data_IF_489997193184
#
_entry.id   IF_489997193184
#
_cell.length_a   1.000
_cell.length_b   1.000
_cell.length_c   1.000
_cell.angle_alpha   90.00
_cell.angle_beta   90.00
_cell.angle_gamma   90.00
#
_symmetry.space_group_name_H-M   'P 1'
#
loop_
_entity.id
_entity.type
_entity.pdbx_description
1 polymer ?
#
# COMPACT_ATOMS: atom_id res chain seq x y z
N UNK A 1 -16.52 -3.44 6.93
CA UNK A 1 -15.64 -1.92 7.03
C UNK A 1 -14.03 -3.43 7.45
N UNK A 2 -13.28 -2.70 6.26
CA UNK A 2 -11.90 -2.91 7.36
C UNK A 2 -11.33 -2.31 8.21
N UNK A 3 -10.63 -3.11 9.11
CA UNK A 3 -10.31 -2.50 10.14
C UNK A 3 -9.06 -1.57 9.47
N UNK A 4 -8.09 -0.82 10.49
CA UNK A 4 -6.98 -0.11 10.23
C UNK A 4 -5.39 -1.15 9.95
N UNK A 5 -5.97 -2.36 10.78
CA UNK A 5 -4.98 -3.35 10.36
C UNK A 5 -4.88 -4.33 9.48
N UNK A 6 -6.44 -4.61 8.94
CA UNK A 6 -6.40 -5.13 7.49
C UNK A 6 -6.18 -4.67 6.39
N UNK A 7 -6.63 -3.17 6.78
CA UNK A 7 -6.05 -2.46 5.96
C UNK A 7 -4.45 -2.19 5.76
N UNK A 8 -3.76 -1.79 6.84
CA UNK A 8 -2.36 -1.89 6.58
C UNK A 8 -1.77 -3.56 5.98
N UNK A 9 -2.50 -4.38 6.86
CA UNK A 9 -1.89 -5.88 5.81
C UNK A 9 -2.45 -6.19 4.11
N UNK A 10 -3.58 -5.45 3.66
CA UNK A 10 -3.23 -5.29 2.43
C UNK A 10 -2.02 -4.57 1.51
N UNK A 11 -2.50 -3.30 2.68
CA UNK A 11 -0.67 -2.20 2.11
C UNK A 11 0.54 -2.94 1.86
N UNK A 12 0.89 -3.82 2.76
CA UNK A 12 2.09 -4.25 2.59
C UNK A 12 1.81 -5.40 1.74
N UNK A 13 0.57 -6.18 1.81
CA UNK A 13 0.64 -7.54 0.75
C UNK A 13 0.74 -7.07 -0.81
N UNK A 14 0.36 -5.72 -0.88
CA UNK A 14 0.45 -5.18 -2.31
C UNK A 14 1.93 -4.85 -2.92
N UNK A 15 2.95 -4.98 -1.88
CA UNK A 15 3.93 -4.82 -2.32
C UNK A 15 4.92 -5.99 -2.67
N UNK A 16 4.01 -7.17 -2.28
CA UNK A 16 4.56 -8.77 -2.43
C UNK A 16 4.09 -9.32 -3.58
N UNK A 17 2.27 -9.17 -3.64
CA UNK A 17 1.45 -9.75 -4.28
C UNK A 17 0.55 -8.14 -5.60
N UNK A 18 0.27 -8.81 -6.26
CA UNK A 18 -1.30 -7.97 -6.88
C UNK A 18 -2.29 -8.30 -5.77
N UNK A 19 -3.18 -6.78 -5.47
CA UNK A 19 -4.09 -6.84 -4.95
C UNK A 19 -5.57 -7.61 -5.60
N UNK A 20 -6.38 -8.33 -5.34
CA UNK A 20 -7.36 -8.42 -6.34
C UNK A 20 -8.38 -6.98 -6.54
N UNK A 21 -9.02 -6.99 -7.74
CA UNK A 21 -9.43 -5.75 -7.77
C UNK A 21 -10.50 -5.13 -6.66
N UNK A 22 -11.56 -6.18 -5.70
CA UNK A 22 -11.91 -6.47 -4.82
C UNK A 22 -11.60 -5.63 -3.20
N UNK A 23 -10.26 -6.10 -3.44
CA UNK A 23 -9.54 -5.70 -1.96
C UNK A 23 -9.09 -4.14 -2.25
N UNK A 24 -8.49 -4.05 -3.43
CA UNK A 24 -8.22 -2.62 -3.90
C UNK A 24 -9.42 -1.54 -3.62
N UNK A 25 -10.61 -2.02 -3.92
CA UNK A 25 -11.49 -1.29 -3.59
C UNK A 25 -12.16 -1.06 -2.27
N UNK A 26 -12.29 -2.05 -2.03
CA UNK A 26 -12.12 -2.22 -0.09
C UNK A 26 -11.15 -1.30 0.60
N UNK A 27 -9.56 -1.55 0.47
CA UNK A 27 -8.90 -0.83 0.85
C UNK A 27 -9.11 0.76 0.52
N UNK A 28 -9.09 0.89 -0.88
CA UNK A 28 -9.46 2.60 -1.01
C UNK A 28 -10.59 2.80 -0.04
N UNK A 29 -11.55 2.65 -0.08
CA UNK A 29 -12.88 3.33 0.93
C UNK A 29 -12.31 3.51 1.94
N UNK A 30 -11.59 2.85 2.32
CA UNK A 30 -11.25 2.88 3.56
C UNK A 30 -10.06 3.75 3.69
N UNK A 31 -9.24 4.15 3.46
CA UNK A 31 -8.42 5.06 3.06
C UNK A 31 -8.87 6.80 2.81
N UNK A 32 -9.99 6.64 1.96
CA UNK A 32 -10.73 7.90 1.96
C UNK A 32 -11.45 8.13 3.45
N UNK A 33 -11.51 7.43 4.23
CA UNK A 33 -12.44 7.78 6.19
C UNK A 33 -11.03 7.53 6.37
N UNK A 34 -10.29 6.79 6.60
CA UNK A 34 -9.06 6.76 7.68
C UNK A 34 -7.91 7.48 7.11
N UNK A 35 -7.20 8.80 7.74
CA UNK A 35 -6.12 9.61 7.24
C UNK A 35 -4.85 8.79 7.53
N UNK A 36 -4.58 8.04 8.60
CA UNK A 36 -3.80 7.34 8.98
C UNK A 36 -3.06 6.01 8.25
N UNK A 37 -4.13 5.37 8.02
CA UNK A 37 -4.09 4.51 6.77
C UNK A 37 -3.53 4.90 5.56
N UNK A 38 -4.06 6.15 5.25
CA UNK A 38 -3.61 7.08 3.57
C UNK A 38 -2.15 7.40 3.97
N UNK A 39 -2.05 7.75 4.84
CA UNK A 39 -0.18 8.03 5.49
C UNK A 39 0.40 6.98 5.03
N UNK A 40 0.31 6.00 5.87
CA UNK A 40 0.48 4.90 5.91
C UNK A 40 0.96 4.60 4.48
N UNK A 41 -0.05 4.01 3.51
CA UNK A 41 -0.07 3.48 1.94
C UNK A 41 1.19 4.92 1.28
N UNK A 42 0.89 5.93 1.45
CA UNK A 42 2.31 6.45 0.76
C UNK A 42 3.72 6.18 1.03
N UNK A 43 4.29 6.19 2.74
CA UNK A 43 5.32 5.72 3.08
C UNK A 43 5.73 4.87 2.35
N UNK A 44 4.78 3.37 2.58
CA UNK A 44 5.15 2.46 1.59
C UNK A 44 5.83 2.79 -0.19
N UNK A 45 4.78 3.59 -0.63
CA UNK A 45 4.80 3.61 -1.83
C UNK A 45 6.23 4.27 -2.13
N UNK A 46 6.43 5.67 -1.13
CA UNK A 46 7.87 6.30 -1.13
C UNK A 46 9.22 5.00 -1.06
N UNK A 47 9.04 4.43 -0.36
CA UNK A 47 9.34 2.84 0.05
C UNK A 47 10.20 2.16 -1.65
N UNK A 48 8.92 1.84 -1.79
CA UNK A 48 9.12 0.84 -2.81
C UNK A 48 9.41 1.43 -4.26
N UNK A 49 9.37 2.80 -4.31
CA UNK A 49 9.52 3.89 -5.69
C UNK A 49 11.78 3.86 -5.19
N UNK A 50 11.95 3.96 -3.85
CA UNK A 50 13.58 3.73 -3.82
C UNK A 50 13.82 2.50 -4.59
N UNK A 51 13.23 1.56 -3.58
CA UNK A 51 13.61 0.07 -3.86
C UNK A 51 13.84 -0.11 -5.67
N UNK A 52 12.82 0.56 -6.30
CA UNK A 52 13.19 0.19 -7.82
C UNK A 52 13.87 1.03 -8.13
N UNK A 53 14.40 2.45 -7.50
CA UNK A 53 15.55 3.19 -8.30
C UNK A 53 16.66 2.75 -7.77
N UNK A 54 16.84 2.00 -6.49
CA UNK A 54 18.27 1.51 -6.62
C UNK A 54 18.22 0.37 -7.29
N UNK A 55 17.51 -0.69 -7.37
CA UNK A 55 17.55 -1.36 -8.59
C UNK A 55 18.02 -1.24 -9.97
N UNK A 56 17.90 0.18 -10.44
CA UNK A 56 18.28 0.88 -11.77
C UNK A 56 19.89 1.62 -11.22
N UNK A 57 20.52 1.92 -10.17
CA UNK A 57 21.96 2.13 -10.29
C UNK A 57 23.04 1.06 -10.06
N UNK A 58 22.29 -0.32 -9.72
CA UNK A 58 23.36 -1.21 -9.61
C UNK A 58 23.46 -1.97 -11.06
N UNK A 59 23.40 -1.29 -11.84
CA UNK A 59 23.75 -1.62 -13.56
C UNK A 59 24.45 -0.59 -14.53
#
# INVERSE_FOLDING_TARGET
MLTCRQATQLLSEKQDRALLLREQSNLQLHLFACRSCRRYGKHMKTLSVLSKQFKNVDH
#
